data_IF_815609606059
#
_entry.id   IF_815609606059
#
_cell.length_a   1.000
_cell.length_b   1.000
_cell.length_c   1.000
_cell.angle_alpha   90.00
_cell.angle_beta   90.00
_cell.angle_gamma   90.00
#
_symmetry.space_group_name_H-M   'P 1'
#
loop_
_entity.id
_entity.type
_entity.pdbx_description
1 polymer ?
#
# COMPACT_ATOMS: atom_id res chain seq x y z
N UNK A 1 17.95 0.42 -6.14
CA UNK A 1 17.52 -0.89 -7.05
C UNK A 1 15.99 -0.29 -7.27
N UNK A 2 15.78 -0.41 -8.52
CA UNK A 2 14.29 0.01 -8.84
C UNK A 2 13.23 -1.19 -9.49
N UNK A 3 12.19 -1.13 -8.02
CA UNK A 3 11.21 -2.80 -7.86
C UNK A 3 9.88 -1.77 -8.62
N UNK A 4 10.03 -2.99 -9.65
CA UNK A 4 8.40 -2.28 -10.82
C UNK A 4 7.09 -2.95 -10.32
N UNK A 5 6.19 -2.01 -10.47
CA UNK A 5 4.70 -2.39 -9.96
C UNK A 5 4.03 -3.68 -10.97
N UNK A 6 4.64 -3.38 -12.31
CA UNK A 6 4.17 -4.51 -13.31
C UNK A 6 4.64 -5.80 -13.29
N UNK A 7 5.58 -6.31 -12.12
CA UNK A 7 6.16 -7.53 -11.79
C UNK A 7 5.11 -8.26 -11.11
N UNK A 8 5.34 -9.83 -11.29
CA UNK A 8 4.47 -10.73 -10.66
C UNK A 8 4.76 -10.58 -8.63
N UNK A 9 3.57 -10.60 -7.83
CA UNK A 9 3.93 -10.65 -6.67
C UNK A 9 3.35 -11.82 -5.95
N UNK A 10 4.30 -12.30 -5.52
CA UNK A 10 4.57 -13.78 -4.83
C UNK A 10 5.10 -13.71 -4.05
N UNK A 11 5.07 -14.58 -3.12
CA UNK A 11 6.15 -14.91 -1.77
C UNK A 11 7.51 -15.05 -1.82
N UNK A 12 7.53 -15.75 -2.66
CA UNK A 12 9.50 -15.49 -3.50
C UNK A 12 10.16 -15.24 -4.83
N UNK A 13 9.07 -13.73 -4.65
CA UNK A 13 10.08 -12.93 -6.15
C UNK A 13 10.78 -12.25 -5.05
N UNK A 14 12.00 -11.78 -5.40
CA UNK A 14 12.93 -11.01 -5.08
C UNK A 14 11.85 -9.34 -4.74
N UNK A 15 10.99 -8.57 -5.10
CA UNK A 15 10.69 -7.43 -4.85
C UNK A 15 9.50 -8.07 -3.42
N UNK A 16 9.39 -9.24 -3.12
CA UNK A 16 8.54 -9.34 -1.70
C UNK A 16 9.55 -10.10 -0.40
N UNK A 17 10.62 -10.55 -1.40
CA UNK A 17 11.92 -11.02 -0.25
C UNK A 17 12.07 -9.14 0.18
N UNK A 18 12.75 -8.48 -0.63
CA UNK A 18 13.25 -7.23 -0.22
C UNK A 18 12.18 -6.29 0.54
N UNK A 19 11.32 -6.25 0.24
CA UNK A 19 9.95 -5.32 0.95
C UNK A 19 10.06 -6.30 2.63
N UNK A 20 9.81 -7.59 2.29
CA UNK A 20 9.96 -7.71 3.97
C UNK A 20 10.75 -7.51 4.86
N UNK A 21 12.40 -7.66 3.94
CA UNK A 21 13.43 -6.88 5.01
C UNK A 21 13.86 -5.63 5.20
N UNK A 22 12.81 -4.54 4.21
CA UNK A 22 13.45 -3.11 3.84
C UNK A 22 12.30 -2.72 5.14
N UNK A 23 11.08 -2.94 5.40
CA UNK A 23 10.22 -2.11 5.71
C UNK A 23 10.66 -2.03 7.46
N UNK A 24 11.02 -3.22 8.02
CA UNK A 24 11.88 -2.94 9.60
C UNK A 24 13.01 -2.13 9.78
N UNK A 25 13.50 -1.99 8.79
CA UNK A 25 14.69 -0.98 9.05
C UNK A 25 14.62 0.35 9.15
N UNK A 26 13.80 0.83 8.68
CA UNK A 26 12.95 2.41 8.90
C UNK A 26 12.87 2.60 10.16
N UNK A 27 13.44 3.75 10.65
CA UNK A 27 13.36 4.48 12.22
C UNK A 27 12.88 5.26 12.21
N UNK A 28 11.43 5.31 12.66
CA UNK A 28 9.85 6.32 13.08
C UNK A 28 10.27 7.43 13.64
N UNK A 29 11.69 7.46 14.20
CA UNK A 29 12.02 8.85 15.46
C UNK A 29 12.94 9.50 14.67
N UNK A 30 13.69 8.90 13.33
CA UNK A 30 14.56 10.07 12.51
C UNK A 30 13.16 10.00 11.25
N UNK A 31 12.86 9.24 10.78
CA UNK A 31 12.30 9.46 9.44
C UNK A 31 10.59 9.30 10.35
N UNK A 32 10.00 10.14 10.14
CA UNK A 32 8.12 10.74 10.92
C UNK A 32 7.43 10.35 9.76
N UNK A 33 7.77 10.56 8.53
CA UNK A 33 6.97 9.89 7.45
C UNK A 33 7.37 8.60 6.79
N UNK A 34 6.65 7.39 6.70
CA UNK A 34 6.52 6.70 5.89
C UNK A 34 6.19 6.87 4.37
N UNK A 35 6.10 6.95 3.09
CA UNK A 35 5.53 7.01 2.24
C UNK A 35 5.74 6.12 1.42
N UNK A 36 4.81 4.85 0.77
CA UNK A 36 5.05 3.99 -0.53
C UNK A 36 3.76 4.56 -1.99
N UNK A 37 4.73 4.59 -3.04
CA UNK A 37 4.39 4.84 -4.30
C UNK A 37 3.97 3.14 -5.13
N UNK A 38 2.89 2.91 -5.51
CA UNK A 38 2.51 1.64 -6.21
C UNK A 38 1.48 2.51 -7.07
N UNK A 39 1.62 1.77 -8.45
CA UNK A 39 1.38 2.12 -9.94
C UNK A 39 -0.25 1.76 -9.73
N UNK A 40 -1.12 0.64 -9.86
CA UNK A 40 -2.28 0.65 -9.41
C UNK A 40 -2.45 0.28 -8.34
N UNK A 41 -3.67 1.25 -8.17
CA UNK A 41 -4.61 1.56 -6.78
C UNK A 41 -5.04 0.58 -6.30
N UNK A 42 -5.24 -0.34 -4.69
CA UNK A 42 -5.55 -0.72 -4.69
C UNK A 42 -6.90 -0.66 -4.18
N UNK A 43 -7.52 0.81 -3.58
CA UNK A 43 -8.72 1.55 -3.87
C UNK A 43 -9.27 1.92 -4.44
N UNK A 44 -10.24 2.01 -5.83
CA UNK A 44 -10.69 3.05 -6.37
C UNK A 44 -11.97 2.61 -6.76
N UNK A 45 -12.87 3.47 -6.97
CA UNK A 45 -14.26 3.63 -7.42
C UNK A 45 -14.68 3.49 -8.89
N UNK A 46 -13.80 3.52 -9.91
CA UNK A 46 -13.75 3.65 -11.22
C UNK A 46 -13.79 2.35 -11.35
N UNK A 47 -15.05 2.11 -12.42
CA UNK A 47 -15.39 0.26 -12.88
C UNK A 47 -14.03 0.17 -13.62
N UNK A 48 -13.28 1.27 -14.72
CA UNK A 48 -12.13 0.84 -15.15
C UNK A 48 -10.81 0.83 -14.44
N UNK A 49 -10.30 -0.33 -14.84
CA UNK A 49 -9.25 -0.84 -13.77
C UNK A 49 -10.07 -1.47 -12.65
N UNK A 50 -10.88 -1.68 -11.99
CA UNK A 50 -11.62 -2.15 -10.83
C UNK A 50 -10.65 -3.51 -10.62
N UNK A 51 -10.30 -3.91 -9.32
CA UNK A 51 -9.85 -4.94 -8.69
C UNK A 51 -7.96 -4.96 -9.23
N UNK A 52 -7.42 -4.55 -10.33
CA UNK A 52 -6.13 -4.64 -10.68
C UNK A 52 -5.09 -4.77 -9.91
N UNK A 53 -5.47 -4.07 -8.56
CA UNK A 53 -4.19 -3.59 -7.89
C UNK A 53 -4.61 -5.18 -6.23
N UNK A 54 -5.86 -5.98 -6.14
CA UNK A 54 -6.02 -7.08 -5.19
C UNK A 54 -5.24 -7.79 -4.80
N UNK A 55 -4.87 -8.80 -5.82
CA UNK A 55 -3.36 -9.51 -5.33
C UNK A 55 -2.55 -8.59 -4.72
N UNK A 56 -1.90 -7.40 -4.76
CA UNK A 56 -0.52 -6.58 -4.43
C UNK A 56 -1.42 -6.24 -3.19
N UNK A 57 -2.84 -5.70 -2.60
CA UNK A 57 -3.49 -5.45 -1.43
C UNK A 57 -3.52 -6.73 -0.52
N UNK A 58 -3.85 -7.65 -1.05
CA UNK A 58 -4.22 -8.98 -0.26
C UNK A 58 -2.67 -9.04 0.50
N UNK A 59 -1.66 -9.05 -0.27
CA UNK A 59 -0.11 -9.43 0.33
C UNK A 59 0.72 -8.71 0.52
N UNK A 60 0.80 -7.46 0.67
CA UNK A 60 1.46 -6.23 1.17
C UNK A 60 0.36 -5.61 1.87
N UNK A 61 -0.51 -5.22 1.99
CA UNK A 61 -1.02 -4.51 3.12
C UNK A 61 -1.10 -5.09 4.10
N UNK A 62 -1.45 -6.18 4.91
CA UNK A 62 -0.83 -6.12 6.37
C UNK A 62 0.04 -5.72 6.72
N UNK A 63 1.35 -6.01 5.89
CA UNK A 63 2.55 -5.34 6.21
C UNK A 63 2.54 -3.27 6.40
N UNK A 64 1.69 -2.66 5.41
CA UNK A 64 1.52 -1.30 5.10
C UNK A 64 1.01 -1.13 6.62
N UNK A 65 -0.08 -2.00 7.23
CA UNK A 65 -0.76 -1.50 8.58
C UNK A 65 0.15 -1.42 9.35
N UNK A 66 0.67 -2.51 9.64
CA UNK A 66 1.76 -3.12 10.65
C UNK A 66 2.41 -2.26 10.78
N UNK A 67 3.81 -1.71 9.63
CA UNK A 67 4.53 -0.75 9.94
C UNK A 67 4.20 0.73 10.05
N UNK A 68 2.90 0.83 10.24
CA UNK A 68 2.38 2.23 10.12
C UNK A 68 2.28 3.22 9.08
N UNK A 69 2.27 2.69 7.66
CA UNK A 69 2.45 3.35 6.20
C UNK A 69 1.69 4.40 6.49
N UNK A 70 2.40 5.89 6.20
CA UNK A 70 1.27 7.16 6.36
C UNK A 70 0.32 7.76 5.18
N UNK A 71 0.78 6.90 4.16
CA UNK A 71 0.33 7.61 2.80
C UNK A 71 0.69 6.82 1.65
N UNK A 72 0.01 6.14 1.04
CA UNK A 72 -0.11 5.57 -0.28
C UNK A 72 -0.30 6.09 -1.50
N UNK A 73 0.77 6.37 -2.60
CA UNK A 73 0.18 7.69 -3.74
C UNK A 73 0.60 6.39 -4.86
N UNK A 74 -0.56 6.28 -5.50
CA UNK A 74 -1.35 5.34 -6.56
C UNK A 74 -1.41 5.97 -7.77
N UNK A 75 -0.92 5.43 -9.53
CA UNK A 75 -1.51 6.65 -10.50
C UNK A 75 -2.51 5.27 -11.42
N UNK A 76 -2.22 5.00 -12.41
CA UNK A 76 -2.70 4.26 -13.23
C UNK A 76 -4.36 4.61 -14.05
N UNK A 77 -5.26 4.67 -12.73
CA UNK A 77 -6.47 5.42 -13.04
C UNK A 77 -6.00 6.81 -13.38
N UNK A 78 -6.78 7.18 -14.40
CA UNK A 78 -7.21 8.62 -14.92
C UNK A 78 -7.98 9.47 -13.95
N UNK A 79 -8.27 9.10 -13.02
CA UNK A 79 -8.48 10.51 -12.16
C UNK A 79 -8.00 10.43 -10.74
N UNK A 80 -8.45 11.12 -9.68
CA UNK A 80 -8.12 11.95 -8.07
C UNK A 80 -9.02 11.21 -7.60
N UNK A 81 -8.78 10.70 -6.18
CA UNK A 81 -9.39 9.96 -5.38
C UNK A 81 -8.76 9.81 -4.21
N UNK A 82 -9.24 10.35 -3.11
CA UNK A 82 -8.51 10.10 -1.53
C UNK A 82 -9.48 9.21 -0.87
N UNK A 83 -9.08 8.19 -0.41
CA UNK A 83 -9.80 7.00 0.70
C UNK A 83 -9.25 7.58 1.88
N UNK A 84 -10.31 6.97 3.21
CA UNK A 84 -9.89 7.14 4.46
C UNK A 84 -9.51 6.37 4.80
N UNK A 85 -8.44 6.40 6.15
CA UNK A 85 -7.72 5.50 6.71
C UNK A 85 -8.27 4.19 6.63
N UNK A 86 -7.67 3.32 5.94
CA UNK A 86 -8.27 1.71 6.08
C UNK A 86 -7.47 1.18 7.39
N UNK A 87 -8.75 0.30 8.47
CA UNK A 87 -8.50 -0.25 9.70
C UNK A 87 -8.91 0.57 10.65
N UNK A 88 -10.07 1.74 10.34
CA UNK A 88 -10.41 2.24 11.42
C UNK A 88 -12.27 2.50 10.47
N UNK A 89 -12.59 0.97 10.35
CA UNK A 89 -13.98 0.63 10.49
C UNK A 89 -14.90 1.26 11.95
N UNK A 90 -15.18 2.36 12.00
CA UNK A 90 -16.43 2.84 13.11
C UNK A 90 -15.95 1.91 14.87
N UNK A 91 -15.15 2.81 15.44
CA UNK A 91 -15.16 3.15 16.41
C UNK A 91 -15.00 4.80 17.27
N UNK A 92 -16.35 5.41 16.22
CA UNK A 92 -16.30 7.03 16.73
C UNK A 92 -17.76 6.93 16.86
N UNK A 93 -18.43 5.87 17.35
CA UNK A 93 -19.83 6.01 17.77
C UNK A 93 -19.65 5.49 19.55
N UNK A 94 -19.42 6.79 20.33
CA UNK A 94 -19.37 6.67 21.67
C UNK A 94 -18.59 7.66 22.25
N UNK A 95 -19.02 8.78 22.24
CA UNK A 95 -19.16 9.74 23.55
C UNK A 95 -20.57 10.39 23.33
#
# INVERSE_FOLDING_TARGET
>A
MKYRTKNHCGMFTPQYQWLLEELPKVNRSKTSWLIVLIHSPWYNSISYHYMQGETRRVMFEPWFVEDKVDLVFAGHVYSYERSVRQGESCLSHGL
#
